data_IF_549424766031
#
_entry.id   IF_549424766031
#
_cell.length_a   1.000
_cell.length_b   1.000
_cell.length_c   1.000
_cell.angle_alpha   90.00
_cell.angle_beta   90.00
_cell.angle_gamma   90.00
#
_symmetry.space_group_name_H-M   'P 1'
#
loop_
_entity.id
_entity.type
_entity.pdbx_description
1 polymer ?
#
# COMPACT_ATOMS: atom_id res chain seq x y z
N UNK A 1 28.97 24.17 -43.51
CA UNK A 1 27.13 23.98 -43.00
C UNK A 1 27.02 22.03 -42.98
N UNK A 2 26.55 21.59 -41.76
CA UNK A 2 26.85 20.36 -41.74
C UNK A 2 25.86 19.69 -42.51
N UNK A 3 26.45 18.52 -43.43
CA UNK A 3 25.66 17.80 -44.34
C UNK A 3 25.74 16.11 -43.55
N UNK A 4 25.02 16.39 -43.04
CA UNK A 4 25.02 14.69 -41.79
C UNK A 4 23.59 13.94 -42.25
N UNK A 5 23.81 12.92 -42.44
CA UNK A 5 21.95 12.18 -43.05
C UNK A 5 21.36 12.09 -42.54
N UNK A 6 19.89 11.61 -42.73
CA UNK A 6 18.90 11.96 -42.31
C UNK A 6 19.11 11.19 -40.94
N UNK A 7 19.65 9.71 -41.31
CA UNK A 7 19.99 8.81 -39.65
C UNK A 7 20.83 9.49 -38.70
N UNK A 8 21.87 9.74 -38.97
CA UNK A 8 22.73 10.77 -38.48
C UNK A 8 22.04 11.76 -37.67
N UNK A 9 21.13 12.91 -38.25
CA UNK A 9 20.23 14.14 -37.84
C UNK A 9 19.30 13.05 -36.77
N UNK A 10 18.62 12.00 -37.16
CA UNK A 10 17.19 11.49 -36.23
C UNK A 10 17.89 10.69 -34.40
N UNK A 11 19.41 10.39 -34.65
CA UNK A 11 20.36 9.72 -33.89
C UNK A 11 20.23 10.99 -33.00
N UNK A 12 21.30 12.08 -33.43
CA UNK A 12 21.61 13.43 -32.82
C UNK A 12 20.31 14.36 -31.98
N UNK A 13 19.32 14.27 -33.31
CA UNK A 13 17.99 14.90 -32.01
C UNK A 13 17.78 13.78 -31.25
N UNK A 14 17.22 12.73 -31.22
CA UNK A 14 16.74 12.13 -30.39
C UNK A 14 17.26 11.50 -28.89
N UNK A 15 18.86 11.30 -29.51
CA UNK A 15 19.58 11.74 -28.02
C UNK A 15 19.78 12.89 -27.33
N UNK A 16 19.80 13.82 -27.92
CA UNK A 16 19.74 14.98 -27.30
C UNK A 16 18.38 15.62 -26.78
N UNK A 17 17.19 14.61 -26.94
CA UNK A 17 15.80 15.16 -26.64
C UNK A 17 15.18 16.61 -26.56
N UNK A 18 15.24 16.87 -28.03
CA UNK A 18 15.13 18.50 -28.51
C UNK A 18 15.42 19.29 -27.33
N UNK A 19 16.65 19.45 -26.48
CA UNK A 19 17.45 20.31 -25.27
C UNK A 19 18.83 20.55 -26.15
N UNK A 20 19.21 21.69 -26.17
CA UNK A 20 20.66 22.19 -25.95
C UNK A 20 21.54 21.65 -24.76
N UNK A 21 22.65 20.99 -25.20
CA UNK A 21 23.50 20.09 -24.65
C UNK A 21 24.22 21.58 -23.86
N UNK A 22 24.25 22.08 -23.62
CA UNK A 22 25.16 23.26 -22.74
C UNK A 22 24.24 23.77 -21.41
N UNK A 23 25.18 23.46 -20.29
CA UNK A 23 24.37 23.10 -19.07
C UNK A 23 24.69 24.88 -18.62
N UNK A 24 23.56 25.68 -18.21
CA UNK A 24 22.27 24.74 -17.38
C UNK A 24 21.20 24.83 -18.67
N UNK A 25 21.39 24.96 -20.13
CA UNK A 25 20.27 25.64 -20.64
C UNK A 25 19.50 24.48 -20.52
N UNK A 26 18.23 24.65 -20.97
CA UNK A 26 17.13 23.39 -20.86
C UNK A 26 16.54 23.93 -22.37
N UNK A 27 16.95 24.96 -23.22
CA UNK A 27 15.95 26.19 -24.21
C UNK A 27 15.33 24.49 -25.13
N UNK A 28 14.43 24.42 -25.62
CA UNK A 28 13.66 23.73 -26.53
C UNK A 28 14.29 24.23 -28.11
N UNK A 29 14.54 22.91 -29.16
CA UNK A 29 15.49 23.61 -30.24
C UNK A 29 14.11 22.98 -31.48
N UNK A 30 12.85 22.61 -31.27
CA UNK A 30 12.16 23.25 -31.86
C UNK A 30 11.11 23.74 -31.15
N UNK A 31 11.24 24.60 -31.27
CA UNK A 31 10.12 25.88 -31.02
C UNK A 31 8.40 26.09 -31.04
N UNK A 32 7.49 26.04 -30.46
CA UNK A 32 6.19 26.42 -30.91
C UNK A 32 6.21 27.73 -31.16
N UNK A 33 6.32 28.17 -32.18
CA UNK A 33 6.40 29.61 -32.17
C UNK A 33 4.80 30.01 -33.04
N UNK A 34 3.66 29.60 -32.38
CA UNK A 34 2.63 30.43 -32.55
C UNK A 34 2.48 31.65 -32.64
N UNK A 35 2.23 32.50 -33.51
CA UNK A 35 1.53 33.53 -33.66
C UNK A 35 0.24 32.97 -33.93
N UNK A 36 -0.92 33.49 -33.42
CA UNK A 36 -2.19 33.04 -32.65
C UNK A 36 -3.05 33.24 -34.20
N UNK A 37 -2.47 33.40 -34.93
CA UNK A 37 -3.20 34.57 -36.34
C UNK A 37 -2.75 33.35 -37.66
N UNK A 38 -1.78 32.85 -37.37
CA UNK A 38 -1.20 32.07 -38.42
C UNK A 38 -1.26 30.80 -38.91
N UNK A 39 -2.63 30.41 -39.20
CA UNK A 39 -3.22 28.61 -39.26
C UNK A 39 -2.55 28.07 -40.38
N UNK A 40 -1.57 28.48 -40.96
CA UNK A 40 -0.66 27.42 -41.68
C UNK A 40 0.81 27.10 -41.17
N UNK A 41 1.03 26.70 -40.37
CA UNK A 41 2.17 26.62 -39.40
C UNK A 41 1.88 25.32 -38.56
N UNK A 42 1.70 24.27 -39.74
CA UNK A 42 1.16 22.50 -38.79
C UNK A 42 2.69 22.30 -38.22
N UNK A 43 3.97 22.45 -38.51
CA UNK A 43 5.01 21.94 -37.64
C UNK A 43 6.22 22.90 -37.39
N UNK A 44 6.57 22.62 -35.82
CA UNK A 44 6.85 23.39 -34.98
C UNK A 44 8.87 23.98 -35.67
N UNK A 45 8.96 24.60 -35.25
CA UNK A 45 10.04 25.66 -36.01
C UNK A 45 11.52 25.32 -35.58
N UNK A 46 12.25 24.47 -36.29
CA UNK A 46 13.24 23.90 -35.91
C UNK A 46 14.66 25.35 -35.80
N UNK A 47 14.96 25.81 -34.19
CA UNK A 47 15.93 26.51 -34.30
C UNK A 47 17.04 26.09 -33.52
N UNK A 48 17.58 24.88 -33.02
CA UNK A 48 18.44 24.14 -32.62
C UNK A 48 19.27 24.11 -34.06
N UNK A 49 20.76 23.95 -33.70
CA UNK A 49 22.29 23.99 -34.57
C UNK A 49 22.63 22.55 -34.32
N UNK A 50 22.86 21.70 -35.44
CA UNK A 50 24.05 20.94 -35.55
C UNK A 50 25.50 21.73 -35.68
N UNK A 51 25.95 21.74 -34.44
CA UNK A 51 27.15 22.15 -34.61
C UNK A 51 28.44 21.02 -34.70
N UNK A 52 29.82 21.54 -35.25
CA UNK A 52 30.52 20.94 -35.24
C UNK A 52 31.28 20.88 -34.19
N UNK A 53 31.94 19.57 -33.83
CA UNK A 53 33.18 19.54 -32.73
C UNK A 53 34.27 19.66 -33.15
N UNK A 54 34.92 19.43 -33.98
CA UNK A 54 35.75 19.86 -35.28
C UNK A 54 35.21 20.53 -36.41
N UNK A 55 36.12 21.37 -36.77
CA UNK A 55 35.59 22.63 -37.76
C UNK A 55 36.20 21.80 -38.97
N UNK A 56 35.52 21.84 -40.65
CA UNK A 56 36.40 21.35 -41.67
C UNK A 56 37.42 22.46 -42.05
N UNK A 57 37.27 23.54 -41.82
CA UNK A 57 38.34 24.75 -41.95
C UNK A 57 39.37 24.86 -41.41
N UNK A 58 40.25 24.86 -42.41
CA UNK A 58 42.13 25.21 -42.04
C UNK A 58 42.14 26.41 -40.76
N UNK A 59 41.52 27.36 -40.86
CA UNK A 59 41.60 28.26 -40.22
C UNK A 59 40.50 28.39 -39.04
N UNK A 60 39.29 27.28 -39.29
CA UNK A 60 38.03 27.25 -38.17
C UNK A 60 38.26 26.86 -36.99
N UNK A 61 37.49 26.77 -35.74
CA UNK A 61 37.56 26.26 -34.50
C UNK A 61 38.01 24.74 -34.82
N UNK A 62 39.11 24.96 -33.48
CA UNK A 62 39.21 22.97 -33.54
C UNK A 62 39.60 22.42 -34.33
N UNK A 63 40.27 22.91 -35.53
CA UNK A 63 40.78 22.29 -37.00
C UNK A 63 41.69 21.05 -36.54
N UNK A 64 41.35 19.62 -36.74
CA UNK A 64 42.34 18.61 -36.77
C UNK A 64 42.55 18.06 -38.22
N UNK A 65 43.86 18.14 -38.43
CA UNK A 65 44.28 17.66 -40.07
C UNK A 65 44.36 16.21 -39.83
N UNK A 66 44.18 15.76 -38.45
CA UNK A 66 44.54 14.41 -38.13
C UNK A 66 43.13 13.86 -38.07
N UNK A 67 42.09 14.07 -37.76
CA UNK A 67 41.22 13.41 -37.86
C UNK A 67 40.34 12.60 -38.94
N UNK A 68 40.26 11.67 -39.06
CA UNK A 68 40.28 10.81 -40.34
C UNK A 68 38.56 10.42 -40.21
N UNK A 69 37.66 10.62 -39.43
CA UNK A 69 36.36 10.57 -39.42
C UNK A 69 35.66 11.44 -40.52
N UNK A 70 34.56 10.82 -40.84
CA UNK A 70 33.64 12.03 -40.96
C UNK A 70 33.15 13.09 -40.48
N UNK A 71 33.49 14.50 -40.69
CA UNK A 71 33.05 15.32 -39.59
C UNK A 71 31.45 16.01 -39.72
N UNK A 72 30.55 15.18 -40.43
CA UNK A 72 29.09 15.26 -40.29
C UNK A 72 28.75 13.88 -39.68
N UNK A 73 29.42 13.27 -39.08
CA UNK A 73 29.39 12.34 -38.14
C UNK A 73 28.94 12.27 -36.74
N UNK A 74 27.42 11.35 -36.62
CA UNK A 74 27.24 11.52 -34.90
C UNK A 74 28.07 12.02 -34.22
N UNK A 75 29.62 11.31 -33.79
CA UNK A 75 30.27 11.25 -33.06
C UNK A 75 30.96 13.01 -33.04
N UNK A 76 30.83 13.36 -33.80
CA UNK A 76 31.92 14.85 -34.37
C UNK A 76 30.64 16.37 -33.99
N UNK A 77 29.19 15.70 -33.99
CA UNK A 77 28.33 16.76 -33.59
C UNK A 77 27.96 16.95 -32.48
N UNK A 78 27.26 17.89 -31.94
CA UNK A 78 26.53 18.36 -31.08
C UNK A 78 25.32 19.44 -30.70
N UNK A 79 24.27 18.59 -30.37
CA UNK A 79 23.48 20.04 -30.59
C UNK A 79 23.00 20.97 -29.70
N UNK A 80 23.03 22.11 -30.34
CA UNK A 80 23.04 23.53 -29.28
C UNK A 80 21.86 23.93 -29.81
N UNK A 81 21.54 25.49 -28.95
CA UNK A 81 21.09 26.62 -28.99
C UNK A 81 22.08 27.78 -29.98
N UNK A 82 21.14 28.65 -30.90
CA UNK A 82 21.86 29.75 -31.60
C UNK A 82 22.76 30.26 -30.52
N UNK A 83 22.28 30.43 -29.47
CA UNK A 83 23.53 31.71 -28.61
C UNK A 83 24.51 30.67 -27.69
N UNK A 84 24.53 29.16 -28.11
CA UNK A 84 25.25 28.81 -27.01
C UNK A 84 26.55 28.00 -28.26
N UNK A 85 25.85 27.73 -29.43
CA UNK A 85 27.02 27.49 -30.68
C UNK A 85 27.50 28.69 -30.96
N UNK A 86 27.03 29.99 -31.06
CA UNK A 86 27.93 31.20 -31.07
C UNK A 86 29.07 31.41 -30.22
N UNK A 87 28.53 31.13 -28.79
CA UNK A 87 28.85 31.11 -27.76
C UNK A 87 30.57 30.56 -27.32
N UNK A 88 30.33 29.01 -28.07
CA UNK A 88 31.27 28.03 -28.15
C UNK A 88 32.14 28.30 -28.95
N UNK A 89 31.94 28.99 -30.36
CA UNK A 89 32.55 29.59 -31.41
C UNK A 89 33.29 30.75 -31.80
N UNK A 90 32.96 31.34 -30.29
CA UNK A 90 33.51 32.50 -30.56
C UNK A 90 35.22 32.69 -29.91
N UNK A 91 35.71 33.33 -30.59
CA UNK A 91 37.47 33.33 -30.39
C UNK A 91 37.98 32.49 -31.05
N UNK A 92 37.48 32.11 -32.29
CA UNK A 92 38.03 30.86 -32.75
C UNK A 92 37.93 29.35 -32.04
N UNK A 93 36.94 29.55 -31.08
CA UNK A 93 36.36 28.49 -30.05
C UNK A 93 38.12 28.34 -29.07
N UNK A 94 38.49 29.30 -29.03
CA UNK A 94 39.63 28.99 -27.89
C UNK A 94 39.52 28.87 -26.29
N UNK A 95 38.38 29.17 -25.96
CA UNK A 95 38.07 28.48 -24.55
C UNK A 95 37.37 27.25 -24.74
N UNK A 96 37.16 26.36 -25.69
CA UNK A 96 36.14 25.07 -25.70
C UNK A 96 37.61 24.66 -26.36
N UNK A 97 37.92 22.69 -25.70
CA UNK A 97 39.05 21.95 -26.26
C UNK A 97 37.52 20.98 -27.20
N UNK A 98 38.47 20.29 -27.95
CA UNK A 98 37.67 18.87 -28.66
C UNK A 98 36.97 18.16 -27.34
N UNK A 99 37.75 17.60 -26.41
CA UNK A 99 37.67 17.21 -25.29
C UNK A 99 36.62 17.57 -24.43
N UNK A 100 36.42 18.98 -24.36
CA UNK A 100 35.23 19.51 -23.55
C UNK A 100 34.15 19.29 -23.96
N UNK A 101 33.94 19.44 -25.54
CA UNK A 101 33.06 19.75 -26.74
C UNK A 101 32.12 17.91 -26.43
N UNK A 102 33.33 16.81 -26.55
CA UNK A 102 33.18 15.51 -26.34
C UNK A 102 32.19 15.20 -24.89
N UNK A 103 32.52 15.58 -23.59
CA UNK A 103 32.95 15.48 -22.40
C UNK A 103 30.80 16.36 -22.75
N UNK A 104 30.69 17.46 -22.92
CA UNK A 104 29.64 18.51 -22.67
C UNK A 104 28.77 17.37 -23.56
N UNK A 105 29.03 16.69 -24.57
CA UNK A 105 27.86 15.69 -25.26
C UNK A 105 27.46 14.72 -24.60
N UNK A 106 28.25 13.78 -23.97
CA UNK A 106 28.49 12.59 -23.17
C UNK A 106 27.58 13.18 -22.21
N UNK A 107 28.13 14.11 -21.31
CA UNK A 107 27.02 14.62 -19.66
C UNK A 107 25.25 14.90 -20.68
N UNK A 108 25.41 15.91 -21.27
CA UNK A 108 24.05 15.52 -21.99
C UNK A 108 22.79 14.62 -22.06
N UNK A 109 24.15 13.75 -22.76
CA UNK A 109 22.80 12.11 -23.67
C UNK A 109 23.00 11.37 -22.18
N UNK A 110 23.95 11.86 -21.33
CA UNK A 110 23.71 10.65 -20.25
C UNK A 110 22.25 10.91 -19.50
N UNK A 111 23.15 12.29 -19.07
CA UNK A 111 21.29 13.19 -18.76
C UNK A 111 20.11 12.52 -19.46
N UNK A 112 19.67 12.51 -20.82
CA UNK A 112 18.77 12.39 -21.60
C UNK A 112 18.14 10.83 -21.36
N UNK A 113 18.93 10.44 -21.62
CA UNK A 113 19.09 8.60 -21.08
C UNK A 113 18.35 8.45 -19.64
N UNK A 114 19.10 8.66 -18.69
CA UNK A 114 18.60 8.94 -17.01
C UNK A 114 16.93 9.17 -17.02
N UNK A 115 16.49 10.39 -17.75
CA UNK A 115 15.27 10.86 -17.42
C UNK A 115 14.49 9.92 -18.90
N UNK A 116 14.65 9.39 -19.58
CA UNK A 116 13.96 8.95 -20.62
C UNK A 116 13.39 7.60 -20.31
N UNK A 117 14.48 6.75 -19.90
CA UNK A 117 14.73 5.32 -19.47
C UNK A 117 14.93 5.46 -17.68
N UNK A 118 14.13 5.99 -17.16
CA UNK A 118 14.18 5.47 -15.50
C UNK A 118 14.25 4.00 -15.10
N UNK A 119 15.14 3.72 -14.11
CA UNK A 119 15.41 2.73 -13.89
C UNK A 119 13.66 1.88 -13.52
N UNK A 120 13.67 0.65 -13.96
CA UNK A 120 11.89 0.96 -13.32
C UNK A 120 12.37 0.46 -12.33
N UNK A 121 11.33 1.45 -11.28
CA UNK A 121 11.51 1.64 -10.03
C UNK A 121 10.99 0.72 -9.58
N UNK A 122 12.12 -0.35 -9.05
CA UNK A 122 11.53 -1.64 -8.30
C UNK A 122 10.79 -1.60 -7.00
N UNK A 123 10.87 0.22 -6.48
CA UNK A 123 9.68 0.48 -5.80
C UNK A 123 8.25 0.49 -6.33
N UNK A 124 8.19 1.02 -7.50
CA UNK A 124 6.63 0.99 -8.23
C UNK A 124 6.17 -0.34 -7.95
N UNK A 125 6.41 -1.51 -8.67
CA UNK A 125 6.44 -2.66 -8.86
C UNK A 125 5.95 -3.55 -7.60
N UNK A 126 7.23 -3.50 -6.86
CA UNK A 126 7.08 -4.01 -5.22
C UNK A 126 5.42 -3.35 -4.55
N UNK A 127 5.44 -1.69 -4.46
CA UNK A 127 4.35 -1.28 -3.99
C UNK A 127 3.00 -1.57 -4.70
N UNK A 128 2.94 -2.30 -5.93
CA UNK A 128 1.73 -2.54 -6.51
C UNK A 128 1.36 -3.78 -6.60
N UNK A 129 2.62 -4.64 -6.02
CA UNK A 129 2.44 -6.16 -5.46
C UNK A 129 1.85 -5.90 -4.03
N UNK A 130 2.58 -5.14 -3.13
CA UNK A 130 1.88 -4.88 -1.39
C UNK A 130 0.43 -4.30 -1.87
N UNK A 131 0.17 -3.57 -2.54
CA UNK A 131 -1.32 -2.70 -2.09
C UNK A 131 -2.41 -4.29 -3.12
N UNK A 132 -1.95 -4.71 -3.85
CA UNK A 132 -2.68 -6.30 -4.85
C UNK A 132 -2.90 -6.96 -3.07
N UNK A 133 -1.91 -7.42 -2.56
CA UNK A 133 -2.11 -8.26 -1.24
C UNK A 133 -2.98 -7.58 -0.55
N UNK A 134 -2.94 -6.36 0.12
CA UNK A 134 -3.93 -5.41 0.48
C UNK A 134 -5.03 -5.54 0.36
N UNK A 135 -5.38 -5.41 -0.80
CA UNK A 135 -6.54 -5.84 -1.78
C UNK A 135 -7.32 -6.68 -1.63
N UNK A 136 -6.40 -8.04 -1.98
CA UNK A 136 -6.83 -9.63 -1.52
C UNK A 136 -7.16 -9.72 0.09
N UNK A 137 -6.45 -8.99 0.97
CA UNK A 137 -7.03 -9.22 2.43
C UNK A 137 -8.14 -8.48 2.23
N UNK A 138 -8.83 -6.97 2.09
CA UNK A 138 -9.84 -6.76 1.89
C UNK A 138 -11.20 -7.63 1.64
N UNK A 139 -11.13 -8.01 0.87
CA UNK A 139 -11.83 -8.86 -0.20
C UNK A 139 -12.33 -9.73 0.75
N UNK A 140 -11.39 -10.63 1.28
CA UNK A 140 -11.34 -12.12 1.83
C UNK A 140 -12.54 -11.86 3.49
N UNK A 141 -12.10 -10.71 3.78
CA UNK A 141 -12.71 -10.51 5.24
C UNK A 141 -14.11 -8.99 4.80
N UNK A 142 -14.05 -8.81 3.44
CA UNK A 142 -15.46 -8.08 3.01
C UNK A 142 -15.42 -6.93 4.01
N UNK A 143 -14.38 -6.36 4.18
CA UNK A 143 -13.66 -5.33 5.36
C UNK A 143 -14.93 -3.95 4.57
N UNK A 144 -15.14 -3.76 3.65
CA UNK A 144 -16.30 -2.67 2.78
C UNK A 144 -17.78 -2.98 3.32
N UNK A 145 -17.97 -4.26 4.21
CA UNK A 145 -19.51 -4.81 4.90
C UNK A 145 -19.27 -4.86 6.50
N UNK A 146 -17.79 -4.67 6.89
CA UNK A 146 -17.28 -4.49 8.13
C UNK A 146 -18.81 -4.69 9.25
N UNK A 147 -20.04 -3.95 9.75
CA UNK A 147 -20.69 -3.37 10.24
C UNK A 147 -21.75 -4.72 10.12
N UNK A 148 -22.22 -5.46 8.76
CA UNK A 148 -22.72 -6.92 9.06
C UNK A 148 -22.40 -8.01 9.48
N UNK A 149 -20.73 -8.46 9.25
CA UNK A 149 -20.03 -9.15 10.29
C UNK A 149 -20.04 -9.09 12.05
N UNK A 150 -20.07 -7.77 12.92
CA UNK A 150 -19.72 -7.46 13.54
C UNK A 150 -21.47 -7.25 14.39
N UNK A 151 -21.98 -6.76 13.28
CA UNK A 151 -23.51 -7.05 14.12
C UNK A 151 -23.83 -8.40 14.46
N UNK A 152 -23.98 -9.32 13.56
CA UNK A 152 -24.31 -11.08 13.99
C UNK A 152 -23.29 -11.22 14.94
N UNK A 153 -22.37 -11.22 14.96
CA UNK A 153 -21.27 -11.73 16.16
C UNK A 153 -21.50 -10.62 17.62
N UNK A 154 -22.27 -9.76 17.64
CA UNK A 154 -22.11 -8.69 18.68
C UNK A 154 -23.80 -8.87 19.09
N UNK A 155 -25.19 -9.54 18.55
CA UNK A 155 -26.58 -9.92 18.80
C UNK A 155 -26.60 -10.26 19.74
N UNK A 156 -27.67 -10.63 20.31
CA UNK A 156 -27.88 -11.45 21.79
C UNK A 156 -28.14 -12.91 21.67
N UNK A 157 -27.83 -13.16 20.36
CA UNK A 157 -27.91 -14.64 20.16
C UNK A 157 -26.48 -14.93 19.24
N UNK A 158 -24.93 -14.60 19.44
CA UNK A 158 -24.39 -14.26 18.60
C UNK A 158 -24.23 -15.48 17.44
N UNK A 159 -23.87 -15.41 15.96
CA UNK A 159 -23.87 -16.03 15.03
C UNK A 159 -22.76 -15.71 14.26
N UNK A 160 -22.31 -16.29 13.02
CA UNK A 160 -21.68 -15.85 11.47
C UNK A 160 -22.23 -17.49 11.10
N UNK A 161 -22.58 -16.99 9.67
CA UNK A 161 -22.80 -17.70 8.63
C UNK A 161 -21.91 -18.80 7.80
N UNK A 162 -22.42 -19.43 7.60
CA UNK A 162 -21.20 -20.81 7.11
C UNK A 162 -19.82 -20.28 5.96
N UNK A 163 -20.80 -19.20 5.04
CA UNK A 163 -19.62 -18.40 4.15
C UNK A 163 -18.73 -17.91 4.91
N UNK A 164 -19.32 -16.95 5.89
CA UNK A 164 -18.54 -15.57 6.81
C UNK A 164 -17.06 -17.06 7.38
N UNK A 165 -17.61 -17.74 7.96
CA UNK A 165 -16.70 -18.77 8.87
C UNK A 165 -15.70 -19.23 8.40
N UNK A 166 -16.14 -19.54 6.95
CA UNK A 166 -14.98 -20.71 5.78
C UNK A 166 -14.24 -19.08 5.41
N UNK A 167 -14.45 -17.88 5.06
CA UNK A 167 -13.89 -17.18 5.10
C UNK A 167 -12.76 -16.19 6.14
N UNK A 168 -13.37 -16.58 7.17
CA UNK A 168 -12.68 -15.78 8.57
C UNK A 168 -10.67 -17.37 8.57
N UNK A 169 -11.31 -18.68 8.54
CA UNK A 169 -10.77 -19.40 8.74
C UNK A 169 -9.64 -19.65 7.02
N UNK A 170 -10.23 -19.05 6.38
CA UNK A 170 -8.69 -19.39 4.92
C UNK A 170 -8.34 -18.02 4.88
N UNK A 171 -9.20 -16.88 5.05
CA UNK A 171 -8.04 -15.80 5.84
C UNK A 171 -7.17 -15.96 6.57
N UNK A 172 -7.24 -16.26 7.69
CA UNK A 172 -6.42 -16.50 8.65
C UNK A 172 -5.26 -17.84 8.44
N UNK A 173 -5.74 -18.93 7.56
CA UNK A 173 -4.45 -19.17 7.17
C UNK A 173 -3.59 -18.72 5.77
N UNK A 174 -4.08 -17.68 4.82
CA UNK A 174 -3.71 -17.08 4.07
C UNK A 174 -2.85 -15.95 4.91
N UNK A 175 -3.08 -15.28 5.74
CA UNK A 175 -2.88 -14.49 6.78
C UNK A 175 -0.96 -15.06 6.90
N UNK A 176 -0.99 -15.97 7.75
CA UNK A 176 -0.34 -16.73 8.75
C UNK A 176 0.88 -17.51 7.71
N UNK A 177 0.57 -17.50 6.29
CA UNK A 177 1.52 -17.95 4.89
C UNK A 177 2.73 -16.63 4.61
N UNK A 178 1.58 -15.65 4.50
CA UNK A 178 2.06 -14.46 4.16
C UNK A 178 3.93 -13.67 4.77
N UNK A 179 4.88 -13.44 3.60
CA UNK A 179 5.76 -13.03 4.14
C UNK A 179 5.98 -11.64 3.70
N UNK A 180 6.51 -10.66 4.57
CA UNK A 180 6.45 -9.26 4.31
C UNK A 180 7.23 -8.48 3.81
N UNK A 181 8.11 -7.91 2.35
CA UNK A 181 9.42 -7.40 2.58
C UNK A 181 9.94 -6.23 3.83
N UNK A 182 11.34 -6.24 3.98
CA UNK A 182 12.31 -5.98 5.45
C UNK A 182 11.84 -4.78 5.59
N UNK A 183 11.50 -3.78 4.45
CA UNK A 183 10.90 -2.20 4.35
C UNK A 183 9.54 -2.37 5.03
N UNK A 184 8.62 -3.08 4.90
CA UNK A 184 7.32 -2.84 5.44
C UNK A 184 7.26 -3.44 6.96
N UNK A 185 7.61 -3.03 8.01
CA UNK A 185 7.81 -3.51 9.06
C UNK A 185 6.71 -3.35 9.88
N UNK A 186 5.73 -2.02 9.95
CA UNK A 186 4.92 -2.17 10.43
C UNK A 186 3.79 -2.67 10.04
N UNK A 187 3.54 -2.62 8.57
CA UNK A 187 2.68 -3.47 7.84
C UNK A 187 2.92 -4.95 8.34
N UNK A 188 3.89 -5.79 8.11
CA UNK A 188 4.26 -6.62 9.08
C UNK A 188 3.64 -7.50 10.25
N UNK A 189 4.00 -6.19 11.21
CA UNK A 189 3.48 -5.81 12.58
C UNK A 189 2.10 -6.38 12.74
N UNK A 190 1.61 -5.75 12.01
CA UNK A 190 0.16 -5.19 11.87
C UNK A 190 -0.72 -6.59 11.73
N UNK A 191 -0.29 -7.09 10.29
CA UNK A 191 -0.86 -8.30 9.46
C UNK A 191 -0.22 -9.14 10.72
N UNK A 192 0.54 -9.55 11.17
CA UNK A 192 1.31 -11.01 12.16
C UNK A 192 0.06 -10.84 13.31
N UNK A 193 -0.27 -9.80 14.17
CA UNK A 193 -1.04 -9.25 15.01
C UNK A 193 -3.09 -9.40 14.56
N UNK A 194 -3.17 -9.14 13.60
CA UNK A 194 -4.68 -9.10 13.07
C UNK A 194 -4.49 -10.97 12.30
N UNK A 195 -3.61 -11.65 12.20
CA UNK A 195 -3.64 -12.83 11.82
C UNK A 195 -3.41 -14.09 12.86
N UNK A 196 -3.22 -12.99 13.98
CA UNK A 196 -3.12 -14.13 15.49
C UNK A 196 -4.22 -14.08 15.94
N UNK A 197 -4.77 -12.85 16.19
CA UNK A 197 -6.67 -12.89 16.63
C UNK A 197 -7.35 -13.56 15.84
N UNK A 198 -7.61 -13.33 14.73
CA UNK A 198 -8.34 -13.75 13.65
C UNK A 198 -8.43 -15.31 13.97
N UNK A 199 -7.15 -16.30 14.07
CA UNK A 199 -6.57 -17.53 14.25
C UNK A 199 -7.40 -18.07 15.63
N UNK A 200 -7.33 -16.97 16.72
CA UNK A 200 -8.04 -17.43 18.19
C UNK A 200 -9.23 -16.87 17.86
N UNK A 201 -10.00 -16.13 16.78
CA UNK A 201 -12.00 -16.34 16.69
C UNK A 201 -12.04 -17.50 16.19
N UNK A 202 -11.31 -17.95 14.90
CA UNK A 202 -12.07 -19.04 14.37
C UNK A 202 -11.81 -19.98 15.52
N UNK A 203 -11.01 -20.42 16.22
CA UNK A 203 -10.27 -21.26 17.19
C UNK A 203 -12.02 -21.26 18.26
N UNK A 204 -12.32 -20.13 18.80
CA UNK A 204 -13.65 -19.61 19.58
C UNK A 204 -15.10 -20.29 18.77
N UNK A 205 -14.87 -20.11 17.51
CA UNK A 205 -15.83 -20.65 17.09
C UNK A 205 -16.04 -22.24 16.89
N UNK A 206 -14.59 -22.39 16.18
CA UNK A 206 -14.73 -24.09 15.84
C UNK A 206 -15.44 -24.94 17.68
N UNK A 207 -15.02 -24.21 18.62
CA UNK A 207 -15.21 -25.07 19.76
C UNK A 207 -16.26 -24.68 20.57
N UNK A 208 -16.74 -23.49 20.30
CA UNK A 208 -17.98 -22.76 21.42
C UNK A 208 -19.12 -22.82 19.98
N UNK A 209 -19.39 -22.92 19.17
CA UNK A 209 -20.81 -22.63 18.04
C UNK A 209 -21.24 -24.01 18.03
N UNK A 210 -22.12 -23.83 17.45
CA UNK A 210 -23.09 -24.97 16.63
C UNK A 210 -23.21 -24.73 15.47
N UNK A 211 -23.29 -25.32 13.84
CA UNK A 211 -23.38 -25.42 12.98
C UNK A 211 -25.11 -25.92 12.82
N UNK A 212 -26.15 -24.99 12.67
CA UNK A 212 -27.20 -25.34 12.50
C UNK A 212 -27.79 -24.31 10.83
N UNK A 213 -28.30 -25.14 10.13
CA UNK A 213 -28.92 -24.97 8.74
C UNK A 213 -27.87 -24.27 7.99
N UNK A 214 -27.81 -23.05 8.00
CA UNK A 214 -26.43 -22.30 7.05
C UNK A 214 -25.61 -21.35 7.94
N UNK A 215 -25.86 -21.88 9.45
CA UNK A 215 -24.43 -20.38 10.07
C UNK A 215 -24.18 -21.52 11.52
N UNK A 216 -23.32 -20.73 11.97
CA UNK A 216 -22.43 -21.40 13.29
C UNK A 216 -23.33 -20.39 14.34
N UNK A 217 -24.12 -20.90 15.05
CA UNK A 217 -24.40 -19.92 16.35
C UNK A 217 -23.46 -20.71 17.74
N UNK A 218 -23.43 -19.49 18.63
CA UNK A 218 -22.98 -19.84 20.31
C UNK A 218 -23.65 -20.84 20.51
N UNK A 219 -23.46 -21.76 21.21
CA UNK A 219 -24.01 -23.71 21.45
C UNK A 219 -25.23 -22.93 22.79
N UNK A 220 -26.22 -23.05 23.01
CA UNK A 220 -26.88 -23.00 24.00
C UNK A 220 -27.40 -23.77 24.66
N UNK A 221 -26.83 -24.84 25.08
CA UNK A 221 -26.89 -26.38 26.20
C UNK A 221 -28.11 -25.99 26.56
N UNK A 222 -28.29 -24.60 27.73
CA UNK A 222 -29.63 -24.82 28.12
C UNK A 222 -30.87 -24.58 28.00
N UNK A 223 -30.86 -24.49 26.07
CA UNK A 223 -32.20 -24.59 25.60
C UNK A 223 -31.85 -26.02 24.96
N UNK A 224 -30.81 -27.31 24.82
CA UNK A 224 -31.08 -28.14 23.81
C UNK A 224 -31.20 -29.44 24.92
N UNK A 225 -30.84 -29.32 26.09
CA UNK A 225 -31.62 -30.24 27.23
C UNK A 225 -31.91 -30.39 28.10
N UNK A 226 -32.84 -31.36 28.49
CA UNK A 226 -33.88 -31.66 29.48
C UNK A 226 -33.63 -31.57 30.86
N UNK A 227 -33.07 -31.04 31.72
CA UNK A 227 -32.56 -31.05 32.97
C UNK A 227 -33.41 -31.85 33.96
N UNK A 228 -33.01 -32.98 34.37
CA UNK A 228 -34.36 -33.83 36.03
C UNK A 228 -33.69 -34.22 36.86
N UNK A 229 -34.22 -34.20 38.06
CA UNK A 229 -33.70 -34.71 39.34
C UNK A 229 -33.10 -33.59 39.92
N UNK A 230 -32.64 -34.11 41.08
CA UNK A 230 -32.36 -33.03 42.24
C UNK A 230 -31.26 -31.82 41.82
N UNK A 231 -30.88 -31.78 40.77
CA UNK A 231 -29.80 -31.34 40.60
C UNK A 231 -30.15 -30.30 39.19
N UNK A 232 -31.12 -30.24 38.78
CA UNK A 232 -31.45 -29.83 37.48
C UNK A 232 -31.25 -28.53 37.56
N UNK A 233 -31.78 -27.48 38.59
CA UNK A 233 -31.53 -26.22 38.54
C UNK A 233 -29.89 -25.99 38.73
N UNK A 234 -28.89 -26.73 39.30
CA UNK A 234 -27.63 -26.18 39.05
C UNK A 234 -27.03 -26.55 37.90
N UNK A 235 -27.33 -27.74 36.77
CA UNK A 235 -26.98 -27.97 35.53
C UNK A 235 -27.34 -27.09 34.66
N UNK A 236 -28.79 -26.24 34.83
CA UNK A 236 -29.40 -25.49 33.86
C UNK A 236 -28.39 -23.89 34.15
N UNK A 237 -27.92 -23.35 35.53
CA UNK A 237 -26.92 -22.57 35.39
C UNK A 237 -25.59 -22.75 35.35
N UNK A 238 -25.20 -24.06 35.08
CA UNK A 238 -23.85 -23.96 34.47
C UNK A 238 -24.25 -23.63 33.07
N UNK A 239 -24.87 -24.62 32.80
CA UNK A 239 -25.14 -24.46 30.79
C UNK A 239 -25.55 -23.03 30.70
N UNK A 240 -26.46 -22.17 31.54
CA UNK A 240 -26.78 -20.61 30.81
C UNK A 240 -25.31 -20.04 31.04
N UNK A 241 -24.55 -19.69 32.27
CA UNK A 241 -22.85 -19.17 32.48
C UNK A 241 -21.93 -19.76 31.21
N UNK A 242 -21.79 -20.70 31.17
CA UNK A 242 -21.15 -21.20 29.42
C UNK A 242 -21.60 -20.52 28.39
N UNK A 243 -23.27 -20.19 28.21
CA UNK A 243 -23.41 -19.63 27.00
C UNK A 243 -23.16 -18.19 27.27
N UNK A 244 -23.35 -17.40 28.46
CA UNK A 244 -22.80 -15.82 28.76
C UNK A 244 -21.51 -16.22 28.41
N UNK A 245 -20.72 -17.03 29.36
CA UNK A 245 -19.32 -16.53 29.01
C UNK A 245 -18.68 -16.91 27.25
N UNK A 246 -18.98 -17.69 26.87
CA UNK A 246 -18.87 -17.99 25.64
C UNK A 246 -19.21 -16.74 24.57
N UNK A 247 -20.57 -15.98 24.86
CA UNK A 247 -20.83 -14.80 24.46
C UNK A 247 -20.52 -13.61 24.82
N UNK A 248 -19.94 -13.42 25.66
CA UNK A 248 -18.63 -12.26 25.80
C UNK A 248 -17.71 -12.35 25.58
N UNK A 249 -16.94 -13.79 25.52
CA UNK A 249 -15.66 -14.10 24.47
C UNK A 249 -16.03 -13.30 23.13
N UNK A 250 -17.03 -13.55 22.52
CA UNK A 250 -17.01 -12.83 20.96
C UNK A 250 -16.89 -11.49 20.87
N UNK A 251 -17.70 -10.99 21.75
CA UNK A 251 -18.01 -9.48 21.95
C UNK A 251 -16.58 -9.17 21.86
N UNK A 252 -15.30 -9.83 22.91
CA UNK A 252 -14.46 -9.19 22.79
C UNK A 252 -13.56 -9.89 21.86
N UNK A 253 -13.63 -10.82 21.30
CA UNK A 253 -12.65 -10.95 20.42
C UNK A 253 -13.25 -10.15 19.01
N UNK A 254 -14.47 -10.17 18.73
CA UNK A 254 -14.51 -9.22 17.14
C UNK A 254 -14.47 -7.16 17.62
N UNK A 255 -14.73 -7.15 19.17
CA UNK A 255 -14.11 -5.67 19.36
C UNK A 255 -12.29 -5.47 18.99
N UNK A 256 -11.63 -6.59 19.77
CA UNK A 256 -10.06 -6.77 19.29
C UNK A 256 -9.99 -6.97 17.92
N UNK A 257 -10.39 -7.91 17.23
CA UNK A 257 -10.83 -7.89 15.56
C UNK A 257 -10.94 -6.56 15.13
N UNK A 258 -11.97 -5.57 14.99
CA UNK A 258 -11.69 -4.19 14.65
C UNK A 258 -10.71 -3.20 14.95
N UNK A 259 -10.10 -3.26 16.08
CA UNK A 259 -8.24 -2.98 16.29
C UNK A 259 -7.80 -2.93 15.69
N UNK A 260 -7.79 -4.44 15.12
CA UNK A 260 -6.38 -5.16 14.22
C UNK A 260 -6.53 -4.47 13.35
N UNK A 261 -7.76 -4.64 12.53
CA UNK A 261 -8.21 -4.48 10.95
C UNK A 261 -7.87 -2.67 10.81
N UNK A 262 -8.38 -1.89 11.62
CA UNK A 262 -7.60 -0.68 11.74
C UNK A 262 -6.32 -0.21 12.16
N UNK A 263 -5.84 -1.07 12.99
CA UNK A 263 -4.06 -1.62 12.78
C UNK A 263 -3.42 -1.84 11.28
N UNK A 264 -4.00 -2.77 10.73
CA UNK A 264 -3.78 -2.85 9.37
C UNK A 264 -3.64 -1.86 8.03
N UNK A 265 -5.33 -1.06 8.10
CA UNK A 265 -5.52 -0.01 7.70
C UNK A 265 -4.36 1.40 8.22
N UNK A 266 -3.95 1.83 9.79
CA UNK A 266 -2.72 2.38 9.82
C UNK A 266 -1.74 1.95 9.43
N UNK A 267 -1.11 0.88 9.11
CA UNK A 267 0.39 0.51 8.85
C UNK A 267 0.02 1.03 7.03
N UNK A 268 -0.77 0.63 6.44
CA UNK A 268 -0.95 0.58 5.00
C UNK A 268 -0.59 2.28 5.02
N UNK A 269 -1.26 3.08 5.40
CA UNK A 269 -1.54 4.48 5.12
C UNK A 269 0.17 4.90 5.72
N UNK A 270 0.74 4.69 6.52
CA UNK A 270 2.25 4.89 6.76
C UNK A 270 3.28 4.77 5.79
N UNK A 271 3.05 3.43 5.47
CA UNK A 271 4.22 2.57 4.79
C UNK A 271 3.81 2.66 3.68
N UNK A 272 3.01 2.40 3.06
CA UNK A 272 2.71 1.79 1.45
C UNK A 272 1.87 3.12 0.85
N UNK A 273 0.89 3.58 1.12
CA UNK A 273 -0.41 4.83 0.72
C UNK A 273 -1.05 5.23 1.36
N UNK A 274 -0.77 6.84 1.55
CA UNK A 274 -1.27 7.75 2.50
C UNK A 274 -2.48 8.14 2.10
N UNK A 275 -2.98 7.84 0.94
CA UNK A 275 -4.65 8.17 0.37
C UNK A 275 -5.41 6.66 0.20
N UNK A 276 -4.60 5.82 1.03
CA UNK A 276 -5.84 4.19 0.87
C UNK A 276 -6.52 4.45 2.20
N UNK A 277 -7.63 4.57 1.38
CA UNK A 277 -9.34 4.28 2.23
C UNK A 277 -9.68 5.76 2.46
N UNK A 278 -9.29 6.67 1.86
CA UNK A 278 -9.24 8.50 2.17
C UNK A 278 -10.70 8.44 2.32
N UNK A 279 -11.71 8.00 1.54
CA UNK A 279 -13.25 8.37 1.69
C UNK A 279 -13.88 7.22 2.79
N UNK A 280 -13.53 6.16 2.65
CA UNK A 280 -14.10 5.24 3.56
C UNK A 280 -13.41 5.45 5.16
N UNK A 281 -12.30 5.58 5.16
CA UNK A 281 -11.48 5.88 6.62
C UNK A 281 -11.79 4.81 7.47
N UNK A 282 -11.45 4.69 8.53
CA UNK A 282 -11.40 3.44 9.82
C UNK A 282 -12.70 3.19 9.90
N UNK A 283 -12.37 1.03 9.66
CA UNK A 283 -13.69 0.30 9.80
C UNK A 283 -14.63 0.62 11.66
N UNK A 284 -15.74 0.39 11.23
CA UNK A 284 -16.79 0.58 12.26
C UNK A 284 -17.14 -0.56 12.61
N UNK A 285 -17.45 -0.92 14.11
CA UNK A 285 -18.31 -2.16 14.53
C UNK A 285 -19.68 -1.89 15.27
N UNK A 286 -20.64 -2.74 14.51
CA UNK A 286 -21.97 -2.42 15.46
C UNK A 286 -22.04 -3.44 16.39
N UNK A 287 -22.93 -3.10 17.19
CA UNK A 287 -23.57 -3.68 17.98
C UNK A 287 -24.90 -3.27 18.35
N UNK A 288 -25.54 -4.73 19.24
CA UNK A 288 -26.83 -4.50 19.23
C UNK A 288 -27.90 -4.71 18.60
N UNK A 289 -29.09 -4.83 18.34
CA UNK A 289 -30.10 -5.90 17.63
C UNK A 289 -31.43 -4.80 17.24
N UNK A 290 -31.78 -4.57 16.33
CA UNK A 290 -33.12 -3.94 15.82
C UNK A 290 -34.23 -3.74 16.79
N UNK A 291 -34.23 -4.67 17.99
CA UNK A 291 -34.91 -4.25 18.89
C UNK A 291 -34.74 -3.72 20.41
N UNK A 292 -33.65 -3.57 20.61
CA UNK A 292 -32.36 -2.64 21.48
C UNK A 292 -31.73 -1.98 20.94
N UNK A 293 -32.00 -1.61 20.03
CA UNK A 293 -30.93 -0.58 19.67
C UNK A 293 -29.74 -0.73 18.91
N UNK A 294 -28.98 -0.40 17.98
CA UNK A 294 -27.97 -0.44 16.82
C UNK A 294 -26.96 0.47 17.85
N UNK A 295 -26.28 0.18 17.91
CA UNK A 295 -24.77 1.26 18.37
C UNK A 295 -23.69 1.00 17.74
N UNK A 296 -22.76 1.87 16.93
CA UNK A 296 -21.63 2.24 16.25
C UNK A 296 -20.50 2.45 17.04
N UNK A 297 -19.27 2.08 16.65
CA UNK A 297 -18.11 2.43 17.81
C UNK A 297 -17.10 2.28 16.70
N UNK A 298 -15.98 2.44 16.87
CA UNK A 298 -14.55 2.82 16.23
C UNK A 298 -13.47 2.50 16.72
N UNK A 299 -13.41 0.88 17.15
CA UNK A 299 -12.23 0.17 17.98
C UNK A 299 -10.78 0.24 17.37
N UNK A 300 -9.97 1.16 18.05
CA UNK A 300 -8.56 1.14 17.18
C UNK A 300 -7.92 1.16 18.50
N UNK A 301 -6.66 1.15 17.93
CA UNK A 301 -5.17 1.16 18.86
C UNK A 301 -4.37 2.66 18.89
N UNK A 302 -4.29 3.02 19.81
CA UNK A 302 -3.66 4.68 19.78
C UNK A 302 -2.39 4.05 19.05
N UNK A 303 -1.96 4.49 18.41
CA UNK A 303 -0.93 3.67 17.13
C UNK A 303 0.37 5.36 17.15
N UNK A 304 0.46 5.91 18.63
CA UNK A 304 1.82 6.38 18.43
C UNK A 304 3.01 5.57 18.69
N UNK A 305 3.34 4.45 19.19
CA UNK A 305 4.51 4.00 18.75
C UNK A 305 4.29 2.13 18.73
N UNK A 306 5.00 1.91 17.66
CA UNK A 306 4.40 0.59 17.16
C UNK A 306 5.78 -0.61 18.02
N UNK A 307 6.07 -0.16 18.83
CA UNK A 307 6.88 -1.20 19.81
C UNK A 307 6.37 -2.17 20.44
N UNK A 308 5.11 -1.98 20.59
CA UNK A 308 4.06 -2.75 21.45
C UNK A 308 3.63 -3.68 20.76
N UNK A 309 3.61 -3.85 18.84
CA UNK A 309 3.41 -4.62 17.59
C UNK A 309 4.44 -5.38 17.24
N UNK A 310 4.58 -6.98 16.78
CA UNK A 310 3.02 -7.56 16.54
C UNK A 310 2.98 -8.11 18.39
N UNK A 311 1.15 -8.06 18.60
CA UNK A 311 0.62 -8.93 19.82
C UNK A 311 0.20 -10.02 19.63
N UNK A 312 0.48 -10.81 20.50
CA UNK A 312 0.08 -12.02 20.49
C UNK A 312 -1.15 -12.56 21.58
N UNK A 313 -2.15 -13.72 20.86
CA UNK A 313 -3.45 -13.83 21.74
C UNK A 313 -3.55 -15.40 22.03
N UNK A 314 -3.89 -15.42 22.92
CA UNK A 314 -4.48 -16.92 23.72
C UNK A 314 -5.41 -17.23 24.05
N UNK A 315 -6.20 -17.75 23.32
CA UNK A 315 -7.65 -18.37 23.48
C UNK A 315 -7.95 -18.69 25.54
N UNK A 316 -7.40 -19.62 25.82
CA UNK A 316 -7.52 -19.65 27.53
C UNK A 316 -7.46 -18.63 28.45
N UNK A 317 -6.27 -17.73 27.67
CA UNK A 317 -6.10 -16.68 28.76
C UNK A 317 -7.25 -15.37 28.36
N UNK A 318 -7.71 -15.22 27.62
CA UNK A 318 -8.52 -14.70 27.35
C UNK A 318 -10.14 -15.18 27.93
N UNK A 319 -10.36 -16.33 27.54
CA UNK A 319 -11.15 -16.77 28.37
C UNK A 319 -11.33 -17.03 30.06
N UNK A 320 -10.05 -17.23 30.58
CA UNK A 320 -9.96 -17.18 32.11
C UNK A 320 -9.97 -15.89 32.25
N UNK A 321 -9.68 -15.11 31.44
CA UNK A 321 -9.98 -13.16 32.26
C UNK A 321 -11.27 -12.36 31.92
N UNK A 322 -12.16 -13.13 31.22
CA UNK A 322 -13.71 -12.58 30.67
C UNK A 322 -14.20 -13.77 31.69
N UNK A 323 -14.14 -15.07 32.20
CA UNK A 323 -14.68 -15.53 33.05
C UNK A 323 -14.53 -14.73 34.74
N UNK A 324 -12.93 -14.14 34.54
CA UNK A 324 -13.01 -13.66 36.24
C UNK A 324 -13.69 -12.15 35.97
N UNK A 325 -13.54 -11.64 35.24
CA UNK A 325 -14.61 -10.14 35.55
C UNK A 325 -15.74 -10.08 35.07
N UNK A 326 -16.60 -11.28 34.78
CA UNK A 326 -18.24 -11.88 34.58
C UNK A 326 -18.72 -12.61 35.73
N UNK A 327 -17.97 -12.78 36.59
CA UNK A 327 -18.18 -14.34 37.44
C UNK A 327 -18.64 -15.74 36.99
N UNK A 328 -17.91 -15.94 36.04
CA UNK A 328 -17.82 -16.75 36.01
C UNK A 328 -19.47 -17.14 34.46
N UNK A 329 -19.95 -16.14 34.49
CA UNK A 329 -20.89 -15.83 33.81
C UNK A 329 -22.52 -16.23 34.87
N UNK A 330 -22.18 -15.95 35.85
CA UNK A 330 -23.47 -15.90 37.10
C UNK A 330 -24.48 -15.19 36.53
N UNK A 331 -25.37 -15.80 36.13
CA UNK A 331 -26.96 -15.27 35.72
C UNK A 331 -27.27 -14.48 36.53
N UNK A 332 -27.05 -14.71 38.12
CA UNK A 332 -27.66 -14.30 39.62
C UNK A 332 -26.61 -12.97 39.93
N UNK A 333 -25.55 -13.07 39.56
CA UNK A 333 -24.35 -12.01 39.70
C UNK A 333 -24.15 -11.08 39.05
N UNK A 334 -24.43 -9.52 39.50
CA UNK A 334 -24.71 -8.24 38.66
C UNK A 334 -23.25 -7.59 38.14
N UNK A 335 -22.71 -8.15 37.09
CA UNK A 335 -21.56 -7.83 36.34
C UNK A 335 -21.88 -6.96 35.06
N UNK A 336 -20.81 -6.51 34.61
CA UNK A 336 -20.60 -5.28 33.18
C UNK A 336 -19.09 -5.86 32.75
N UNK A 337 -18.91 -5.83 31.35
CA UNK A 337 -17.64 -6.54 31.16
C UNK A 337 -17.45 -5.13 30.34
N UNK A 338 -16.64 -4.46 30.46
CA UNK A 338 -15.75 -3.07 29.91
C UNK A 338 -14.69 -3.93 28.32
N UNK A 339 -15.86 -4.48 27.31
CA UNK A 339 -15.26 -4.44 26.24
C UNK A 339 -14.42 -3.52 25.54
N UNK A 340 -14.58 -2.03 25.49
CA UNK A 340 -13.63 -0.85 25.25
C UNK A 340 -12.75 -1.11 26.02
N UNK A 341 -12.30 -1.21 27.07
CA UNK A 341 -10.99 -1.02 27.79
C UNK A 341 -10.53 -2.94 28.20
N UNK A 342 -10.82 -3.55 27.42
CA UNK A 342 -10.47 -5.21 28.27
C UNK A 342 -8.98 -5.16 27.02
N UNK A 343 -7.99 -5.12 27.67
CA UNK A 343 -6.69 -5.63 26.39
C UNK A 343 -6.79 -7.72 26.40
N UNK A 344 -7.27 -7.61 24.74
CA UNK A 344 -7.49 -9.32 24.83
C UNK A 344 -5.75 -9.65 24.90
N UNK A 345 -5.09 -8.66 24.67
CA UNK A 345 -3.21 -9.36 24.13
C UNK A 345 -2.69 -9.38 25.55
N UNK A 346 -3.30 -9.19 26.81
CA UNK A 346 -2.38 -9.58 28.07
C UNK A 346 -3.20 -11.43 28.44
N UNK A 347 -1.83 -11.94 28.16
CA UNK A 347 -1.27 -13.60 28.34
C UNK A 347 -0.93 -13.34 29.80
N UNK A 348 -1.21 -14.97 30.41
CA UNK A 348 -0.85 -14.84 32.13
C UNK A 348 0.10 -16.07 32.10
#
# INVERSE_FOLDING_TARGET
>A
MVNATVETRKVLWSSAANRCAYPPCEQRLVADLRNPEDASATIGRVIGEEAHIRSSKPSGPRHDPKYTRSLDAYDNLILLCPTHHTAIDKDNGSAWSVEDLLQLKADHERRVDALLNPPVASGRVEKEAVLTRVARWEESLNVDAWDELTRRLNSTVPFVSHKHAMMLSETATWVAGITWPSKYPRLSAAFSTHGALLHVLVQHIDTSFLFKEDRYEVRRRHKETWFVGRDSEKQYDIALSEYLLNSEIVAVLITELTRTVNLVITAVNDEVDPLYRFEEGAVRMTSGDVFWGLTTSHPRFEVADWSGFPREYDLADIRSRVASEISGGDPRANWTLNITTFDASVNR
#
